data_IF_061654038325
#
_entry.id   IF_061654038325
#
_cell.length_a   1.000
_cell.length_b   1.000
_cell.length_c   1.000
_cell.angle_alpha   90.00
_cell.angle_beta   90.00
_cell.angle_gamma   90.00
#
_symmetry.space_group_name_H-M   'P 1'
#
loop_
_entity.id
_entity.type
_entity.pdbx_description
1 polymer ?
#
# COMPACT_ATOMS: atom_id res chain seq x y z
N UNK A 1 10.68 -9.09 18.17
CA UNK A 1 10.66 -7.41 18.08
C UNK A 1 11.61 -7.40 16.53
N UNK A 2 11.01 -7.79 15.43
CA UNK A 2 11.54 -7.32 14.37
C UNK A 2 12.32 -5.54 13.95
N UNK A 3 13.04 -5.64 13.68
CA UNK A 3 13.84 -4.41 13.75
C UNK A 3 14.31 -4.12 11.99
N UNK A 4 14.02 -3.10 11.42
CA UNK A 4 13.69 -2.56 10.14
C UNK A 4 15.32 -1.87 10.19
N UNK A 5 15.96 -2.12 9.39
CA UNK A 5 17.63 -1.85 9.26
C UNK A 5 17.37 0.12 8.88
N UNK A 6 18.84 0.56 9.23
CA UNK A 6 18.74 2.04 8.69
C UNK A 6 18.43 2.15 7.82
N UNK A 7 18.95 1.54 6.45
CA UNK A 7 18.45 1.90 4.51
C UNK A 7 17.64 0.77 4.18
N UNK A 8 16.60 0.77 4.59
CA UNK A 8 15.63 -0.49 4.61
C UNK A 8 15.27 -0.49 2.68
N UNK A 9 15.59 -1.24 1.90
CA UNK A 9 14.87 -1.52 0.00
C UNK A 9 13.50 -2.03 0.53
N UNK A 10 13.01 -2.31 -0.81
CA UNK A 10 11.46 -2.75 0.07
C UNK A 10 11.29 -4.09 0.08
N UNK A 11 12.24 -4.95 -0.16
CA UNK A 11 12.76 -6.33 0.49
C UNK A 11 12.40 -6.30 1.46
N UNK A 12 13.03 -5.70 2.00
CA UNK A 12 13.47 -5.32 4.11
C UNK A 12 11.87 -4.85 4.95
N UNK A 13 10.93 -4.08 4.14
CA UNK A 13 9.63 -3.64 4.44
C UNK A 13 8.76 -5.08 4.15
N UNK A 14 9.16 -5.35 3.05
CA UNK A 14 8.07 -7.22 2.74
C UNK A 14 8.80 -8.17 3.58
N UNK A 15 9.98 -8.31 3.82
CA UNK A 15 10.23 -9.35 4.93
C UNK A 15 9.81 -8.55 6.85
N UNK A 16 10.29 -7.35 6.88
CA UNK A 16 9.39 -6.87 8.26
C UNK A 16 8.02 -7.47 8.49
N UNK A 17 7.24 -7.18 7.69
CA UNK A 17 5.68 -7.28 7.83
C UNK A 17 5.28 -9.05 7.62
N UNK A 18 6.24 -9.84 7.11
CA UNK A 18 5.87 -11.25 6.99
C UNK A 18 6.62 -11.76 7.87
N UNK A 19 7.32 -11.21 9.39
CA UNK A 19 7.52 -11.33 9.97
C UNK A 19 6.95 -10.84 11.53
N UNK A 20 6.42 -9.58 11.05
CA UNK A 20 4.90 -9.29 12.19
C UNK A 20 3.87 -10.36 12.25
N UNK A 21 3.41 -10.50 10.66
CA UNK A 21 2.59 -11.62 10.07
C UNK A 21 2.87 -12.72 11.48
N UNK A 22 3.53 -13.31 11.41
CA UNK A 22 4.08 -14.63 12.03
C UNK A 22 4.21 -14.57 13.44
N UNK A 23 4.62 -13.12 14.18
CA UNK A 23 4.77 -12.97 15.30
C UNK A 23 3.53 -13.07 15.94
N UNK A 24 2.68 -12.06 15.53
CA UNK A 24 0.76 -12.03 15.56
C UNK A 24 -0.03 -13.51 15.36
N UNK A 25 0.41 -14.18 15.19
CA UNK A 25 -0.16 -15.22 14.19
C UNK A 25 -1.07 -14.78 13.64
N UNK A 26 -1.31 -14.14 12.35
CA UNK A 26 -1.84 -13.20 11.58
C UNK A 26 -1.74 -14.74 10.02
N UNK A 27 -2.35 -15.64 10.28
CA UNK A 27 -2.67 -16.17 9.11
C UNK A 27 -4.27 -16.21 8.35
N UNK A 28 -4.32 -15.17 8.07
CA UNK A 28 -5.61 -14.84 7.29
C UNK A 28 -5.04 -15.22 5.93
N UNK A 29 -6.20 -15.28 5.20
CA UNK A 29 -6.51 -15.39 3.49
C UNK A 29 -5.89 -14.69 2.64
N UNK A 30 -5.46 -14.37 1.19
CA UNK A 30 -5.53 -13.55 0.67
C UNK A 30 -6.95 -12.82 0.29
N UNK A 31 -7.80 -13.45 0.57
CA UNK A 31 -9.43 -12.90 0.28
C UNK A 31 -9.59 -11.38 1.39
N UNK A 32 -9.12 -11.72 2.25
CA UNK A 32 -8.81 -11.04 3.92
C UNK A 32 -7.83 -9.96 3.56
N UNK A 33 -6.88 -10.05 3.17
CA UNK A 33 -5.86 -8.97 2.94
C UNK A 33 -6.21 -7.92 1.46
N UNK A 34 -7.21 -8.35 0.71
CA UNK A 34 -7.40 -8.02 -0.26
C UNK A 34 -9.10 -6.69 0.00
N UNK A 35 -9.48 -7.51 0.58
CA UNK A 35 -10.90 -7.00 1.93
C UNK A 35 -9.87 -5.44 2.65
N UNK A 36 -8.86 -5.72 3.84
CA UNK A 36 -8.51 -5.14 4.49
C UNK A 36 -8.21 -3.67 3.27
N UNK A 37 -7.05 -4.19 2.45
CA UNK A 37 -6.49 -3.19 1.50
C UNK A 37 -7.38 -2.41 0.74
N UNK A 38 -8.93 -2.80 0.41
CA UNK A 38 -9.80 -1.58 0.47
C UNK A 38 -10.48 -1.01 1.44
N UNK A 39 -10.48 -1.40 2.81
CA UNK A 39 -10.63 -1.09 3.64
C UNK A 39 -9.50 0.30 3.95
N UNK A 40 -8.50 0.34 3.99
CA UNK A 40 -7.50 1.14 4.02
C UNK A 40 -7.33 2.26 3.31
N UNK A 41 -7.61 1.94 1.89
CA UNK A 41 -7.82 2.93 0.73
C UNK A 41 -9.11 3.69 0.95
N UNK A 42 -10.15 3.41 1.59
CA UNK A 42 -11.35 4.08 1.46
C UNK A 42 -11.02 4.94 2.39
N UNK A 43 -10.47 4.77 3.75
CA UNK A 43 -9.30 5.44 4.42
C UNK A 43 -8.46 6.47 4.21
N UNK A 44 -7.57 6.15 3.10
CA UNK A 44 -7.12 7.09 2.68
C UNK A 44 -7.42 7.98 1.67
N UNK A 45 -8.67 7.74 1.32
CA UNK A 45 -9.65 8.64 0.35
C UNK A 45 -10.44 9.30 1.50
N UNK A 46 -10.73 9.32 2.17
CA UNK A 46 -11.29 10.07 3.29
C UNK A 46 -10.45 11.10 4.19
N UNK A 47 -9.17 10.59 4.10
CA UNK A 47 -8.19 11.30 4.63
C UNK A 47 -7.60 12.32 4.00
N UNK A 48 -7.65 12.01 2.44
CA UNK A 48 -7.69 12.95 1.37
C UNK A 48 -8.47 14.00 1.37
N UNK A 49 -9.47 13.50 1.48
CA UNK A 49 -10.78 14.60 1.16
C UNK A 49 -11.15 15.78 2.14
N UNK A 50 -10.44 15.42 3.29
CA UNK A 50 -10.50 16.32 4.81
C UNK A 50 -9.18 17.24 4.15
N UNK A 51 -8.56 16.55 3.74
CA UNK A 51 -7.06 17.50 3.56
C UNK A 51 -7.09 18.12 2.58
N UNK A 52 -8.08 18.22 1.59
CA UNK A 52 -8.57 19.01 0.47
C UNK A 52 -9.65 19.76 1.12
N UNK A 53 -9.80 20.11 2.16
CA UNK A 53 -11.53 21.15 2.69
C UNK A 53 -12.47 20.52 2.40
N UNK A 54 -12.57 19.55 1.03
CA UNK A 54 -13.97 18.84 1.59
C UNK A 54 -14.79 18.04 2.15
N UNK A 55 -16.10 18.46 2.13
CA UNK A 55 -17.02 17.52 3.22
C UNK A 55 -16.65 16.35 3.18
N UNK A 56 -16.88 15.83 4.74
CA UNK A 56 -16.66 14.45 4.95
C UNK A 56 -17.78 14.09 6.08
N UNK A 57 -18.28 13.11 6.43
CA UNK A 57 -19.14 12.75 7.63
C UNK A 57 -18.59 13.37 8.76
N UNK A 58 -19.29 13.96 9.39
CA UNK A 58 -18.88 14.63 10.55
C UNK A 58 -18.54 13.72 12.07
N UNK A 59 -19.43 12.57 11.82
CA UNK A 59 -19.28 11.10 12.72
C UNK A 59 -18.35 10.36 12.54
N UNK A 60 -17.46 10.47 11.08
CA UNK A 60 -16.77 9.62 10.82
C UNK A 60 -15.32 9.78 11.29
N UNK A 61 -14.45 8.87 11.85
CA UNK A 61 -13.16 9.52 12.55
C UNK A 61 -12.11 8.96 11.12
N UNK A 62 -11.37 9.71 10.85
CA UNK A 62 -10.25 10.16 10.32
C UNK A 62 -9.19 10.12 10.36
N UNK A 63 -8.43 9.43 9.88
CA UNK A 63 -6.77 9.63 10.49
C UNK A 63 -6.37 10.62 9.30
N UNK A 64 -4.63 10.39 9.19
CA UNK A 64 -4.37 11.26 8.52
C UNK A 64 -3.25 10.52 7.02
N UNK A 65 -3.43 11.43 6.22
CA UNK A 65 -2.89 10.81 4.50
C UNK A 65 -1.98 10.35 5.19
N UNK A 66 -1.57 10.47 5.79
CA UNK A 66 0.40 9.72 5.96
C UNK A 66 0.18 7.99 6.95
N UNK A 67 -0.81 8.60 7.65
CA UNK A 67 -1.04 6.77 8.57
C UNK A 67 -1.63 6.13 7.22
N UNK A 68 -2.80 6.66 6.70
CA UNK A 68 -3.35 5.40 5.68
C UNK A 68 -2.91 5.08 4.24
N UNK A 69 -1.55 5.89 4.03
CA UNK A 69 -0.82 5.91 3.11
C UNK A 69 0.08 4.35 3.71
N UNK A 70 0.16 4.36 4.82
CA UNK A 70 1.28 3.29 5.47
C UNK A 70 0.59 2.39 5.79
N UNK A 71 -0.55 1.95 5.86
CA UNK A 71 -1.65 1.07 6.29
C UNK A 71 -2.16 0.48 4.66
N UNK A 72 -2.34 1.11 3.46
CA UNK A 72 -2.48 1.01 2.08
C UNK A 72 -0.62 -0.01 2.06
N UNK A 73 0.22 0.44 1.95
CA UNK A 73 1.27 -0.04 2.16
C UNK A 73 1.67 -1.08 2.60
N UNK A 74 1.64 -1.54 3.72
CA UNK A 74 1.29 -2.83 4.43
C UNK A 74 0.66 -3.83 3.96
N UNK A 75 -0.69 -4.04 3.56
CA UNK A 75 -1.13 -4.76 3.13
C UNK A 75 -0.86 -4.94 1.41
N UNK A 76 -0.76 -4.08 0.64
CA UNK A 76 0.11 -4.15 -0.41
C UNK A 76 1.54 -4.84 -0.74
N UNK A 77 2.61 -4.66 0.37
CA UNK A 77 3.57 -5.66 0.39
C UNK A 77 3.16 -7.26 1.20
N UNK A 78 2.26 -7.12 1.92
CA UNK A 78 1.11 -8.30 2.49
C UNK A 78 0.72 -9.30 1.42
N UNK A 79 0.10 -8.47 0.55
CA UNK A 79 -0.26 -9.52 -0.64
C UNK A 79 0.90 -9.78 -1.50
N UNK A 80 1.98 -9.12 -1.75
CA UNK A 80 3.05 -9.04 -2.66
C UNK A 80 3.74 -10.60 -1.84
N UNK A 81 3.68 -10.54 -0.26
CA UNK A 81 4.53 -11.74 0.30
C UNK A 81 3.82 -12.87 -0.36
N UNK A 82 1.95 -13.20 0.08
CA UNK A 82 1.27 -14.37 -0.07
C UNK A 82 1.59 -14.74 -2.15
N UNK A 83 2.13 -14.44 -3.07
CA UNK A 83 2.06 -14.58 -4.41
C UNK A 83 3.60 -14.77 -4.33
N UNK A 84 4.62 -14.38 -3.77
CA UNK A 84 6.36 -14.50 -4.14
C UNK A 84 6.22 -14.25 -4.54
N UNK A 85 6.40 -12.64 -4.64
CA UNK A 85 6.43 -11.61 -5.30
C UNK A 85 7.46 -10.59 -4.89
N UNK A 86 8.59 -10.17 -5.77
CA UNK A 86 9.54 -8.92 -5.07
C UNK A 86 8.90 -8.03 -5.85
N UNK A 87 8.44 -6.76 -5.13
CA UNK A 87 7.50 -5.72 -5.01
C UNK A 87 8.52 -4.86 -6.07
N UNK A 88 10.24 -4.60 -5.37
CA UNK A 88 11.07 -3.85 -6.09
C UNK A 88 11.58 -4.04 -7.14
N UNK A 89 11.54 -5.62 -8.04
CA UNK A 89 11.40 -5.81 -9.02
C UNK A 89 10.50 -6.07 -10.25
N UNK A 90 9.04 -6.64 -9.54
CA UNK A 90 8.24 -6.21 -10.18
C UNK A 90 8.19 -4.91 -11.06
N UNK A 91 8.40 -3.29 -9.95
CA UNK A 91 8.16 -2.41 -10.32
C UNK A 91 9.41 -1.72 -11.26
N UNK A 92 10.78 -2.51 -11.65
CA UNK A 92 11.62 -1.77 -12.48
C UNK A 92 10.88 -2.31 -13.54
N UNK A 93 10.47 -3.80 -13.87
CA UNK A 93 9.75 -4.39 -15.40
C UNK A 93 9.02 -3.39 -15.57
N UNK A 94 8.16 -2.88 -14.74
CA UNK A 94 6.86 -2.54 -15.23
C UNK A 94 7.41 -1.01 -15.82
N UNK A 95 8.13 -0.28 -15.15
CA UNK A 95 9.17 1.11 -15.91
C UNK A 95 9.80 0.30 -17.24
N UNK A 96 10.49 -0.50 -17.41
CA UNK A 96 11.13 -0.74 -18.47
C UNK A 96 9.60 -0.81 -19.39
N UNK A 97 8.80 -1.52 -19.43
CA UNK A 97 7.47 -1.38 -20.57
C UNK A 97 7.02 -0.07 -20.45
N UNK A 98 7.25 0.68 -19.36
CA UNK A 98 6.08 2.16 -19.79
C UNK A 98 7.48 2.74 -20.59
N UNK A 99 8.85 2.75 -20.21
CA UNK A 99 9.62 3.61 -21.18
C UNK A 99 8.96 3.21 -22.71
N UNK A 100 8.77 2.26 -22.98
CA UNK A 100 8.24 1.87 -24.59
C UNK A 100 6.96 2.15 -25.40
N UNK A 101 6.30 3.07 -23.95
CA UNK A 101 4.76 3.28 -24.27
C UNK A 101 5.11 4.87 -24.92
N UNK A 102 5.09 5.43 -26.03
CA UNK A 102 4.63 6.86 -26.18
C UNK A 102 3.11 7.18 -25.93
N UNK A 103 3.23 8.01 -24.53
CA UNK A 103 1.83 8.91 -24.07
C UNK A 103 1.59 9.57 -25.31
N UNK A 104 -0.01 9.53 -26.06
CA UNK A 104 0.13 10.60 -26.40
C UNK A 104 -1.11 11.22 -25.48
N UNK A 105 -0.34 12.87 -25.21
CA UNK A 105 -0.95 14.01 -24.17
C UNK A 105 -2.62 14.02 -24.71
N UNK A 106 -3.67 13.65 -23.26
CA UNK A 106 -4.84 13.31 -23.49
C UNK A 106 -5.10 15.23 -23.69
N UNK A 107 -4.96 15.67 -24.79
CA UNK A 107 -5.88 16.94 -24.81
C UNK A 107 -7.11 17.12 -23.83
N UNK A 108 -6.66 17.90 -23.05
CA UNK A 108 -7.59 18.54 -21.73
C UNK A 108 -8.44 19.61 -22.91
N UNK A 109 -9.83 19.21 -22.94
CA UNK A 109 -11.22 19.87 -23.47
C UNK A 109 -11.32 20.36 -22.54
#
# INVERSE_FOLDING_TARGET
MTNLKRNPELKDFQKYILEIEKERGLSSDIFHYALMMGEETGELFKAIRKSENQQVDPNSKVGTVREELVDVFIFLCGIANKYDIDLEQAFRDKEEINKKRSWKQAKEN
#
